data_IF_547344230456
#
_entry.id   IF_547344230456
#
_cell.length_a   1.000
_cell.length_b   1.000
_cell.length_c   1.000
_cell.angle_alpha   90.00
_cell.angle_beta   90.00
_cell.angle_gamma   90.00
#
_symmetry.space_group_name_H-M   'P 1'
#
loop_
_entity.id
_entity.type
_entity.pdbx_description
1 polymer ?
#
# COMPACT_ATOMS: atom_id res chain seq x y z
N UNK A 1 10.40 -12.03 -23.87
CA UNK A 1 9.80 -12.40 -22.58
C UNK A 1 9.83 -11.05 -21.42
N UNK A 2 9.91 -9.86 -22.17
CA UNK A 2 9.79 -8.50 -21.37
C UNK A 2 8.81 -8.15 -21.57
N UNK A 3 7.18 -8.29 -20.47
CA UNK A 3 6.28 -7.87 -20.10
C UNK A 3 5.96 -7.48 -18.91
N UNK A 4 7.24 -7.14 -17.80
CA UNK A 4 6.83 -7.04 -16.53
C UNK A 4 7.22 -5.60 -16.38
N UNK A 5 8.06 -4.60 -17.58
CA UNK A 5 8.24 -3.59 -17.18
C UNK A 5 7.19 -2.45 -17.16
N UNK A 6 6.22 -1.64 -16.48
CA UNK A 6 6.84 -0.24 -15.94
C UNK A 6 5.12 0.08 -15.79
N UNK A 7 4.08 -0.10 -16.05
CA UNK A 7 2.52 0.38 -15.72
C UNK A 7 1.96 0.30 -15.01
N UNK A 8 2.30 -1.21 -14.18
CA UNK A 8 1.22 -1.76 -13.16
C UNK A 8 1.75 -1.58 -11.90
N UNK A 9 2.67 -1.27 -11.23
CA UNK A 9 2.90 -1.13 -10.07
C UNK A 9 2.94 0.20 -9.59
N UNK A 10 2.65 1.38 -10.57
CA UNK A 10 1.78 2.83 -9.99
C UNK A 10 0.78 2.30 -9.12
N UNK A 11 1.08 1.69 -7.74
CA UNK A 11 -0.11 2.08 -6.43
C UNK A 11 -0.02 3.50 -6.68
N UNK A 12 -1.41 3.78 -7.07
CA UNK A 12 -1.76 5.27 -6.69
C UNK A 12 -2.12 4.90 -5.09
N UNK A 13 -0.88 4.97 -4.59
CA UNK A 13 -1.00 4.90 -3.15
C UNK A 13 -1.72 6.03 -2.53
N UNK A 14 -2.74 6.45 -1.51
CA UNK A 14 -3.27 7.30 -1.20
C UNK A 14 -2.40 8.79 -1.24
N UNK A 15 -2.35 9.88 -1.98
CA UNK A 15 -2.10 10.34 -2.10
C UNK A 15 -1.74 11.50 -1.05
N UNK A 16 -0.23 11.73 -0.58
CA UNK A 16 0.18 12.53 0.44
C UNK A 16 0.13 13.69 0.41
N UNK A 17 -1.34 14.49 0.35
CA UNK A 17 -1.38 15.51 -0.10
C UNK A 17 -2.10 16.32 0.56
N UNK A 18 -2.25 17.62 1.04
CA UNK A 18 -2.83 18.43 1.96
C UNK A 18 -4.39 18.31 1.76
N UNK A 19 -4.52 18.05 0.43
CA UNK A 19 -6.63 18.25 0.13
C UNK A 19 -7.20 16.94 0.41
N UNK A 20 -6.48 15.90 0.14
CA UNK A 20 -7.17 14.20 1.11
C UNK A 20 -7.18 14.81 2.33
N UNK A 21 -6.45 14.86 3.07
CA UNK A 21 -6.15 14.96 4.92
C UNK A 21 -6.95 15.95 5.37
N UNK A 22 -7.34 17.48 4.48
CA UNK A 22 -8.25 18.55 4.64
C UNK A 22 -9.31 17.61 4.77
N UNK A 23 -9.83 17.02 3.67
CA UNK A 23 -11.30 16.33 3.09
C UNK A 23 -11.44 15.21 4.37
N UNK A 24 -9.98 14.86 4.94
CA UNK A 24 -10.67 13.30 5.64
C UNK A 24 -10.66 14.06 7.33
N UNK A 25 -10.28 14.88 7.76
CA UNK A 25 -10.69 15.85 8.63
C UNK A 25 -11.79 16.52 8.49
N UNK A 26 -12.45 16.81 7.59
CA UNK A 26 -14.15 17.88 7.73
C UNK A 26 -14.60 16.68 8.00
N UNK A 27 -14.59 15.50 7.21
CA UNK A 27 -15.60 14.33 7.22
C UNK A 27 -15.06 13.68 8.65
N UNK A 28 -14.82 14.04 9.79
CA UNK A 28 -14.60 13.67 11.34
C UNK A 28 -13.13 12.57 11.66
N UNK A 29 -12.75 12.04 10.20
CA UNK A 29 -11.89 10.99 10.77
C UNK A 29 -10.69 11.29 11.56
N UNK A 30 -10.49 10.54 12.32
CA UNK A 30 -9.69 10.63 13.66
C UNK A 30 -7.71 9.63 13.00
N UNK A 31 -8.49 8.25 12.59
CA UNK A 31 -8.05 7.45 11.75
C UNK A 31 -7.58 7.36 11.01
N UNK A 32 -6.02 7.47 10.39
CA UNK A 32 -6.33 7.09 8.89
C UNK A 32 -5.08 5.45 8.89
N UNK A 33 -5.64 4.56 7.58
CA UNK A 33 -5.10 3.66 7.11
C UNK A 33 -4.20 4.30 5.87
N UNK A 34 -2.80 4.32 5.94
CA UNK A 34 -2.49 4.69 4.27
C UNK A 34 -1.75 3.08 3.61
N UNK A 35 -2.53 2.89 2.43
CA UNK A 35 -2.45 1.74 1.78
C UNK A 35 -0.90 2.16 0.50
N UNK A 36 0.02 1.26 1.01
CA UNK A 36 1.42 1.46 0.18
C UNK A 36 1.33 3.46 -0.08
N UNK A 37 1.99 3.72 1.45
CA UNK A 37 2.65 5.30 1.17
C UNK A 37 4.00 5.32 0.79
N UNK A 38 4.03 6.27 -0.55
CA UNK A 38 5.07 6.88 -1.19
C UNK A 38 6.30 6.76 -0.22
N UNK A 39 7.08 6.25 0.70
CA UNK A 39 7.89 5.76 1.53
C UNK A 39 9.16 4.88 0.32
N UNK A 40 10.51 6.51 0.56
CA UNK A 40 11.44 5.66 -0.19
C UNK A 40 11.97 4.74 -0.08
N UNK A 41 12.13 3.68 -1.08
CA UNK A 41 12.83 2.62 -0.37
C UNK A 41 14.11 2.75 -0.85
N UNK A 42 15.27 2.50 0.47
CA UNK A 42 16.82 2.67 0.31
C UNK A 42 17.36 1.51 0.93
N UNK A 43 18.19 0.80 0.05
CA UNK A 43 18.81 -0.54 0.30
C UNK A 43 17.74 -1.73 0.43
N UNK A 44 16.27 -1.84 -0.15
CA UNK A 44 15.48 -2.80 -0.11
C UNK A 44 14.41 -2.74 1.11
N UNK A 45 14.85 -1.77 2.23
CA UNK A 45 13.90 -1.16 3.55
C UNK A 45 13.25 0.22 3.30
N UNK A 46 12.63 -0.08 4.23
CA UNK A 46 12.24 2.00 4.82
C UNK A 46 13.00 2.20 5.83
N UNK A 47 13.63 3.52 5.56
CA UNK A 47 13.72 3.94 6.71
C UNK A 47 13.62 4.68 7.79
N UNK A 48 13.69 5.00 9.50
CA UNK A 48 13.03 4.94 10.54
C UNK A 48 12.37 6.83 9.87
N UNK A 49 13.23 7.63 9.51
CA UNK A 49 13.15 9.08 9.37
C UNK A 49 12.01 9.28 8.57
N UNK A 50 12.09 8.05 7.25
CA UNK A 50 11.31 8.56 5.87
C UNK A 50 9.71 8.53 6.51
N UNK A 51 9.33 7.19 7.34
CA UNK A 51 8.51 7.20 7.91
C UNK A 51 8.04 8.11 8.95
N UNK A 52 8.74 8.79 9.69
CA UNK A 52 8.35 10.09 10.62
C UNK A 52 7.75 11.09 9.51
N UNK A 53 8.58 10.75 8.52
CA UNK A 53 7.89 11.85 8.14
C UNK A 53 6.89 11.75 7.34
N UNK A 54 6.30 10.69 6.86
CA UNK A 54 4.96 10.29 6.59
C UNK A 54 4.04 10.65 7.62
N UNK A 55 4.07 9.80 8.85
CA UNK A 55 3.57 10.46 10.14
C UNK A 55 3.09 11.55 10.43
N UNK A 56 4.55 12.69 10.38
CA UNK A 56 4.22 13.97 10.71
C UNK A 56 3.49 15.02 10.09
N UNK A 57 3.62 14.73 8.97
CA UNK A 57 2.67 15.06 7.94
C UNK A 57 1.31 14.75 7.67
N UNK A 58 0.75 13.34 8.13
CA UNK A 58 -0.49 13.13 8.52
C UNK A 58 -0.93 14.27 10.12
N UNK A 59 -0.14 13.63 10.92
CA UNK A 59 -0.63 14.61 12.49
C UNK A 59 -0.66 16.52 11.91
N UNK A 60 -0.04 16.79 11.21
CA UNK A 60 -0.28 18.56 10.78
C UNK A 60 -2.00 18.58 10.73
N UNK A 61 -3.04 17.36 10.07
CA UNK A 61 -3.82 17.66 9.55
C UNK A 61 -5.02 17.40 10.94
N UNK A 62 -4.55 17.10 11.85
CA UNK A 62 -4.97 16.61 13.21
C UNK A 62 -5.34 15.15 13.39
N UNK A 63 -5.12 14.70 12.34
CA UNK A 63 -5.32 13.05 11.45
C UNK A 63 -4.08 12.52 12.50
N UNK A 64 -4.38 11.11 13.11
CA UNK A 64 -3.52 9.75 13.70
C UNK A 64 -3.18 8.48 12.66
N UNK A 65 -1.73 8.66 12.24
CA UNK A 65 -1.63 7.46 11.32
C UNK A 65 -1.62 6.12 12.03
N UNK A 66 -2.33 5.56 11.82
CA UNK A 66 -3.04 4.09 12.57
C UNK A 66 -1.99 3.27 12.24
N UNK A 67 -2.34 2.67 11.02
CA UNK A 67 -2.10 1.68 10.12
C UNK A 67 -1.67 2.08 8.81
N UNK A 68 -0.38 1.47 8.40
CA UNK A 68 0.27 1.24 6.91
C UNK A 68 -0.31 -0.41 6.30
N UNK A 69 -1.43 -0.16 5.21
CA UNK A 69 -1.43 -1.20 4.67
C UNK A 69 -0.24 -1.42 3.00
N UNK A 70 0.11 -2.53 3.35
CA UNK A 70 1.53 -3.22 2.81
C UNK A 70 2.35 -1.81 2.52
N UNK A 71 3.76 -2.41 2.19
CA UNK A 71 4.74 -2.26 1.71
C UNK A 71 4.82 -2.00 0.11
N UNK A 72 5.77 -1.64 -0.74
CA UNK A 72 6.01 -1.95 -2.04
C UNK A 72 6.39 -3.32 -2.05
N UNK A 73 5.57 -4.12 -2.99
CA UNK A 73 5.68 -5.52 -3.33
C UNK A 73 7.26 -6.02 -3.93
N UNK A 74 7.58 -5.05 -4.24
CA UNK A 74 9.74 -5.33 -4.35
C UNK A 74 10.37 -5.34 -3.61
N UNK A 75 9.87 -4.99 -2.23
CA UNK A 75 10.65 -5.19 -0.84
C UNK A 75 10.16 -6.73 -0.64
N UNK A 76 9.26 -7.38 -0.92
CA UNK A 76 8.81 -9.09 -0.53
C UNK A 76 8.59 -10.12 -1.79
N UNK A 77 8.60 -9.77 -2.87
CA UNK A 77 7.77 -10.65 -3.78
C UNK A 77 8.71 -11.68 -3.84
N UNK A 78 10.21 -12.30 -3.74
CA UNK A 78 11.10 -13.34 -3.22
C UNK A 78 10.38 -13.74 -2.23
N UNK A 79 9.96 -12.69 -0.96
CA UNK A 79 9.73 -14.16 -0.12
C UNK A 79 7.88 -14.68 -0.30
N UNK A 80 7.45 -14.09 -1.12
CA UNK A 80 6.11 -14.91 -1.45
C UNK A 80 6.51 -15.95 -2.56
N UNK A 81 7.44 -15.61 -3.14
CA UNK A 81 7.34 -16.82 -4.22
C UNK A 81 8.35 -17.91 -3.94
N UNK A 82 9.07 -17.93 -3.14
CA UNK A 82 10.07 -18.60 -2.32
C UNK A 82 11.78 -18.59 -3.79
N UNK A 83 11.06 -16.68 -4.57
CA UNK A 83 12.47 -16.86 -5.50
C UNK A 83 14.13 -17.14 -4.49
N UNK A 84 15.05 -15.83 -5.41
CA UNK A 84 16.98 -16.48 -4.78
C UNK A 84 16.92 -15.36 -4.16
N UNK A 85 16.05 -14.12 -3.89
CA UNK A 85 16.70 -13.19 -3.00
C UNK A 85 15.91 -13.52 -2.01
N UNK A 86 15.11 -14.67 -0.96
CA UNK A 86 14.14 -14.40 -0.13
C UNK A 86 14.84 -13.62 1.40
N UNK A 87 16.13 -14.73 1.49
CA UNK A 87 16.49 -13.75 2.50
C UNK A 87 16.83 -12.47 3.16
N UNK A 88 17.03 -11.77 1.89
CA UNK A 88 17.87 -10.50 1.70
C UNK A 88 16.51 -9.48 2.02
N UNK A 89 15.63 -9.73 1.79
CA UNK A 89 14.12 -9.60 1.92
C UNK A 89 13.36 -9.42 2.75
N UNK A 90 13.50 -11.33 3.51
CA UNK A 90 13.63 -11.48 4.98
C UNK A 90 14.02 -10.45 5.88
N UNK A 91 15.23 -10.15 5.71
CA UNK A 91 16.08 -9.14 6.68
C UNK A 91 15.92 -7.77 6.09
N UNK A 92 15.45 -7.48 5.68
CA UNK A 92 14.65 -6.17 4.92
C UNK A 92 13.78 -5.76 5.40
N UNK A 93 12.79 -6.65 5.26
CA UNK A 93 11.44 -6.57 5.74
C UNK A 93 11.54 -6.64 8.03
N UNK A 94 11.92 -7.70 7.81
CA UNK A 94 12.52 -7.80 9.49
C UNK A 94 12.94 -5.80 10.15
N UNK A 95 13.62 -5.39 9.41
CA UNK A 95 14.00 -4.06 9.82
C UNK A 95 13.20 -2.95 9.16
N UNK A 96 12.57 -3.20 8.15
CA UNK A 96 11.27 -2.39 7.96
C UNK A 96 9.63 -2.30 9.03
N UNK A 97 9.53 -3.44 9.60
CA UNK A 97 8.98 -3.64 10.47
C UNK A 97 9.23 -2.89 11.41
N UNK A 98 10.35 -3.10 12.29
CA UNK A 98 10.80 -2.81 13.56
C UNK A 98 11.03 -0.85 13.51
N UNK A 99 11.54 -0.62 12.11
CA UNK A 99 10.87 0.87 11.83
C UNK A 99 9.68 1.44 11.60
N UNK A 100 8.66 0.67 11.49
CA UNK A 100 7.48 1.53 11.58
C UNK A 100 6.87 1.34 12.78
N UNK A 101 7.48 0.09 13.83
CA UNK A 101 7.08 0.27 15.05
C UNK A 101 7.96 1.77 15.75
N UNK A 102 9.39 1.64 15.57
CA UNK A 102 9.87 2.94 16.05
C UNK A 102 9.12 4.28 15.77
N UNK A 103 8.59 4.23 14.55
CA UNK A 103 7.89 5.28 14.11
C UNK A 103 6.52 5.89 15.02
N UNK A 104 6.16 5.06 16.12
CA UNK A 104 5.08 4.91 16.50
C UNK A 104 3.81 4.69 16.12
N UNK A 105 4.05 3.72 14.69
CA UNK A 105 2.54 3.19 13.87
C UNK A 105 2.22 1.97 14.11
N UNK A 106 1.12 1.85 15.15
CA UNK A 106 0.88 0.71 15.70
C UNK A 106 0.20 -0.51 15.13
N UNK A 107 0.29 -0.60 13.95
CA UNK A 107 -0.83 -1.27 13.16
C UNK A 107 0.34 -1.26 11.41
N UNK A 108 1.00 -2.59 11.42
CA UNK A 108 0.71 -2.89 9.69
C UNK A 108 0.46 -4.69 9.28
N UNK A 109 -0.19 -3.74 8.19
CA UNK A 109 -0.52 -5.08 7.20
C UNK A 109 0.30 -5.23 6.15
N UNK A 110 -0.12 -6.67 5.45
CA UNK A 110 0.72 -7.14 4.14
C UNK A 110 0.12 -7.90 3.61
N UNK A 111 -0.41 -8.37 2.40
CA UNK A 111 -0.98 -8.91 1.52
C UNK A 111 0.34 -10.33 1.37
N UNK A 112 -0.18 -11.54 1.33
CA UNK A 112 0.78 -12.31 1.22
C UNK A 112 0.50 -13.31 -0.34
N UNK A 113 -0.11 -12.98 -1.18
CA UNK A 113 -0.48 -12.73 -2.69
C UNK A 113 0.31 -11.87 -3.27
N UNK A 114 0.76 -12.68 -4.70
CA UNK A 114 1.43 -11.98 -5.72
C UNK A 114 -0.13 -10.80 -6.51
N UNK A 115 0.55 -9.70 -6.47
CA UNK A 115 -0.37 -8.63 -7.19
C UNK A 115 -1.56 -9.43 -7.78
N UNK A 116 -2.60 -9.39 -7.64
CA UNK A 116 -3.81 -8.85 -7.92
C UNK A 116 -4.92 -8.67 -7.48
N UNK A 117 -5.91 -7.46 -7.90
CA UNK A 117 -6.84 -7.52 -7.32
C UNK A 117 -8.03 -7.75 -8.10
N UNK A 118 -8.31 -8.72 -7.94
CA UNK A 118 -9.47 -9.25 -8.98
C UNK A 118 -10.96 -8.22 -8.90
N UNK A 119 -10.71 -7.25 -9.69
CA UNK A 119 -11.99 -6.90 -10.26
C UNK A 119 -11.89 -6.66 -11.89
N UNK A 120 -12.88 -7.02 -12.40
CA UNK A 120 -13.03 -7.10 -13.97
C UNK A 120 -14.15 -5.69 -14.35
N UNK A 121 -14.61 -4.82 -13.58
CA UNK A 121 -15.32 -3.93 -13.81
C UNK A 121 -16.36 -2.98 -12.71
N UNK A 122 -17.18 -2.20 -13.09
CA UNK A 122 -17.73 -2.20 -12.11
C UNK A 122 -19.54 -2.57 -12.65
N UNK A 123 -20.50 -2.17 -11.54
CA UNK A 123 -21.85 -2.55 -11.76
C UNK A 123 -23.17 -1.40 -11.16
N UNK A 124 -23.57 -1.11 -11.26
CA UNK A 124 -24.86 0.19 -11.10
C UNK A 124 -25.15 -0.61 -9.82
N UNK A 125 -25.46 -0.35 -8.59
CA UNK A 125 -26.09 -0.71 -7.56
C UNK A 125 -27.24 -0.22 -6.50
N UNK A 126 -27.42 0.54 -7.80
CA UNK A 126 -28.86 1.54 -8.10
C UNK A 126 -28.44 3.07 -7.46
N UNK A 127 -29.69 4.12 -8.07
CA UNK A 127 -29.77 5.49 -7.94
C UNK A 127 -28.04 6.34 -8.81
N UNK A 128 -27.36 5.29 -9.79
CA UNK A 128 -26.40 6.19 -10.44
C UNK A 128 -24.94 5.45 -9.59
N UNK A 129 -25.20 4.95 -8.37
CA UNK A 129 -23.48 4.62 -7.71
C UNK A 129 -23.09 3.15 -8.31
N UNK A 130 -21.97 2.89 -8.18
CA UNK A 130 -21.21 2.01 -8.57
C UNK A 130 -20.29 1.50 -7.60
N UNK A 131 -20.63 0.03 -8.03
CA UNK A 131 -19.72 -1.06 -7.43
C UNK A 131 -18.70 -1.70 -7.74
N UNK A 132 -17.94 -1.80 -7.18
CA UNK A 132 -16.74 -3.09 -7.99
C UNK A 132 -17.52 -4.27 -8.01
N UNK A 133 -17.06 -4.73 -9.69
CA UNK A 133 -17.43 -6.05 -9.90
C UNK A 133 -16.61 -7.52 -10.35
N UNK A 134 -16.55 -8.40 -9.96
CA UNK A 134 -15.80 -9.50 -10.60
C UNK A 134 -16.92 -10.46 -11.79
N UNK A 135 -16.19 -10.98 -12.72
CA UNK A 135 -16.21 -11.58 -13.71
C UNK A 135 -15.89 -13.06 -14.03
N UNK A 136 -16.00 -14.33 -14.04
CA UNK A 136 -14.98 -15.09 -14.42
C UNK A 136 -14.52 -15.00 -15.79
N UNK A 137 -15.58 -14.79 -16.08
CA UNK A 137 -15.48 -15.18 -18.43
C UNK A 137 -14.42 -13.82 -18.58
N UNK A 138 -14.35 -12.93 -18.29
CA UNK A 138 -13.44 -11.74 -18.95
C UNK A 138 -12.31 -11.91 -17.67
N UNK A 139 -12.19 -12.24 -16.63
CA UNK A 139 -10.87 -12.85 -16.16
C UNK A 139 -9.84 -13.85 -17.09
N UNK A 140 -10.57 -14.93 -17.39
CA UNK A 140 -10.56 -15.82 -18.34
C UNK A 140 -9.96 -16.03 -19.52
N UNK A 141 -10.40 -14.72 -20.31
CA UNK A 141 -10.10 -13.89 -22.06
C UNK A 141 -8.76 -13.12 -21.23
N UNK A 142 -8.32 -12.87 -20.54
CA UNK A 142 -7.28 -11.50 -19.95
C UNK A 142 -5.75 -12.68 -19.75
N UNK A 143 -6.08 -13.99 -19.34
CA UNK A 143 -5.00 -14.63 -19.27
C UNK A 143 -4.20 -15.89 -20.43
#
# INVERSE_FOLDING_TARGET
MDLCHEDWYGSQGFPLNAEAFRFMAQLGVQDVVLNTPPVPVKDGKWELVDLVGVKNRVDEFGLKLTAIENTQIDMRHHMIAGGPRFEEQLENMLETIKNIGNAGIPVYTMSWRYPRFYRTGHVDVGWGALGTAYDSEIEAGRM
#
